data_IF_844257461468
#
_entry.id   IF_844257461468
#
_cell.length_a   1.000
_cell.length_b   1.000
_cell.length_c   1.000
_cell.angle_alpha   90.00
_cell.angle_beta   90.00
_cell.angle_gamma   90.00
#
_symmetry.space_group_name_H-M   'P 1'
#
loop_
_entity.id
_entity.type
_entity.pdbx_description
1 polymer ?
#
# COMPACT_ATOMS: atom_id res chain seq x y z
N UNK A 1 24.94 -24.93 37.45
CA UNK A 1 23.54 -24.02 37.77
C UNK A 1 23.44 -22.88 36.81
N UNK A 2 23.00 -23.05 35.49
CA UNK A 2 23.23 -22.11 34.42
C UNK A 2 22.41 -21.33 34.81
N UNK A 3 22.28 -19.70 35.24
CA UNK A 3 21.55 -18.78 35.31
C UNK A 3 20.64 -18.57 34.50
N UNK A 4 19.94 -18.83 33.84
CA UNK A 4 18.93 -18.29 33.13
C UNK A 4 18.71 -16.85 33.08
N UNK A 5 20.00 -15.80 32.63
CA UNK A 5 19.67 -14.51 32.24
C UNK A 5 18.37 -14.12 31.67
N UNK A 6 17.59 -12.81 32.76
CA UNK A 6 16.71 -12.49 31.90
C UNK A 6 16.96 -11.03 30.70
N UNK A 7 16.59 -11.71 29.48
CA UNK A 7 17.33 -10.88 28.44
C UNK A 7 17.35 -9.17 28.56
N UNK A 8 16.36 -9.35 29.75
CA UNK A 8 15.56 -7.73 29.57
C UNK A 8 16.21 -7.30 31.12
N UNK A 9 17.35 -8.42 31.72
CA UNK A 9 17.30 -8.05 33.04
C UNK A 9 18.95 -7.36 32.97
N UNK A 10 19.87 -7.62 31.64
CA UNK A 10 21.26 -7.80 31.25
C UNK A 10 21.78 -6.23 30.29
N UNK A 11 20.82 -5.16 30.55
CA UNK A 11 21.24 -3.97 29.76
C UNK A 11 21.20 -3.78 28.61
N UNK A 12 19.85 -5.55 28.22
CA UNK A 12 19.61 -5.44 26.82
C UNK A 12 18.17 -4.58 25.94
N UNK A 13 18.66 -4.45 25.10
CA UNK A 13 18.26 -3.39 24.65
C UNK A 13 17.34 -2.30 25.27
N UNK A 14 17.71 -1.16 24.72
CA UNK A 14 16.38 -0.27 24.90
C UNK A 14 15.52 -0.56 23.73
N UNK A 15 14.09 0.31 24.08
CA UNK A 15 13.55 0.59 23.02
C UNK A 15 13.91 1.01 21.83
N UNK A 16 14.69 2.24 22.10
CA UNK A 16 15.03 2.92 20.92
C UNK A 16 16.02 2.36 20.74
N UNK A 17 17.14 1.49 20.98
CA UNK A 17 17.81 0.31 20.09
C UNK A 17 17.58 -0.80 19.23
N UNK A 18 16.20 -1.31 19.85
CA UNK A 18 15.43 -2.44 19.32
C UNK A 18 14.86 -1.86 18.11
N UNK A 19 14.37 0.11 18.03
CA UNK A 19 13.90 0.37 16.73
C UNK A 19 14.80 0.40 15.79
N UNK A 20 16.19 1.12 16.28
CA UNK A 20 17.52 1.28 15.55
C UNK A 20 17.90 0.08 14.61
N UNK A 21 17.89 -0.72 15.44
CA UNK A 21 17.89 -2.30 15.24
C UNK A 21 17.05 -2.78 13.69
N UNK A 22 15.49 -2.45 13.72
CA UNK A 22 14.74 -2.51 12.69
C UNK A 22 15.21 -1.75 11.73
N UNK A 23 15.18 -0.55 11.94
CA UNK A 23 15.95 0.40 10.71
C UNK A 23 17.01 -0.15 9.88
N UNK A 24 18.22 -0.84 10.46
CA UNK A 24 18.81 -1.16 9.87
C UNK A 24 18.48 -2.93 8.92
N UNK A 25 17.84 -3.16 9.43
CA UNK A 25 17.34 -4.28 8.35
C UNK A 25 17.28 -4.08 6.86
N UNK A 26 17.84 -4.67 5.69
CA UNK A 26 17.85 -4.15 4.32
C UNK A 26 16.21 -4.56 3.89
N UNK A 27 15.98 -3.52 3.15
CA UNK A 27 14.83 -3.21 3.30
C UNK A 27 14.66 -4.81 1.42
N UNK A 28 13.37 -5.63 1.83
CA UNK A 28 12.86 -6.22 0.59
C UNK A 28 12.44 -5.43 -0.54
N UNK A 29 13.29 -5.30 -1.61
CA UNK A 29 12.84 -4.42 -2.77
C UNK A 29 11.40 -5.68 -3.26
N UNK A 30 10.06 -5.10 -3.08
CA UNK A 30 8.64 -5.19 -3.58
C UNK A 30 9.12 -4.85 -4.90
N UNK A 31 8.21 -5.51 -6.19
CA UNK A 31 8.59 -4.89 -7.60
C UNK A 31 7.68 -3.25 -7.64
N UNK A 32 6.77 -3.54 -7.30
CA UNK A 32 6.04 -1.69 -7.17
C UNK A 32 6.74 -1.52 -6.32
N UNK A 33 7.52 -1.48 -5.27
CA UNK A 33 8.26 -0.24 -4.51
C UNK A 33 9.79 0.03 -5.63
N UNK A 34 10.15 -0.92 -6.29
CA UNK A 34 10.92 -0.60 -7.41
C UNK A 34 10.57 0.49 -8.39
N UNK A 35 9.24 0.51 -9.10
CA UNK A 35 9.03 1.00 -10.04
C UNK A 35 8.77 2.62 -9.04
N UNK A 36 8.75 2.62 -7.34
CA UNK A 36 8.14 3.64 -7.36
C UNK A 36 6.90 4.40 -7.33
N UNK A 37 5.81 3.16 -7.98
CA UNK A 37 4.29 4.08 -8.50
C UNK A 37 3.87 4.45 -7.15
N UNK A 38 3.83 4.15 -5.88
CA UNK A 38 3.18 4.65 -4.89
C UNK A 38 4.14 5.75 -3.76
N UNK A 39 3.71 6.57 -3.55
CA UNK A 39 4.34 7.33 -2.61
C UNK A 39 3.88 6.98 -1.30
N UNK A 40 4.80 6.79 -0.40
CA UNK A 40 4.52 6.44 1.19
C UNK A 40 4.54 7.75 1.78
N UNK A 41 3.65 8.29 2.47
CA UNK A 41 3.51 8.94 3.35
C UNK A 41 2.84 8.96 4.92
N UNK A 42 4.05 9.38 5.80
CA UNK A 42 3.81 8.67 7.38
C UNK A 42 2.46 9.72 7.70
N UNK A 43 1.76 8.69 8.49
CA UNK A 43 0.36 9.81 9.17
C UNK A 43 0.32 9.45 10.64
N UNK A 44 0.20 10.37 11.58
CA UNK A 44 0.02 10.15 12.87
C UNK A 44 -1.51 9.50 13.16
N UNK A 45 -2.29 10.08 12.09
CA UNK A 45 -4.02 9.83 12.39
C UNK A 45 -4.35 8.67 12.41
N UNK A 46 -5.98 7.91 13.05
CA UNK A 46 -5.98 6.92 12.06
C UNK A 46 -6.93 6.63 11.27
N UNK A 47 -7.20 8.05 10.59
CA UNK A 47 -8.14 8.05 9.63
C UNK A 47 -7.75 9.38 8.60
N UNK A 48 -7.80 9.15 7.41
CA UNK A 48 -7.23 9.94 6.43
C UNK A 48 -7.94 10.78 5.52
N UNK A 49 -8.56 11.78 5.25
CA UNK A 49 -9.63 12.37 5.07
C UNK A 49 -9.31 12.94 3.29
N UNK A 50 -9.85 12.88 2.52
CA UNK A 50 -9.75 12.77 1.10
C UNK A 50 -11.07 14.13 0.27
N UNK A 51 -10.40 15.19 0.28
CA UNK A 51 -11.24 15.94 -0.39
C UNK A 51 -10.95 15.78 -2.32
N UNK A 52 -12.34 15.78 -2.33
CA UNK A 52 -12.75 16.47 -3.91
C UNK A 52 -13.65 16.72 -4.72
N UNK A 53 -12.93 17.41 -5.09
CA UNK A 53 -13.28 19.29 -6.17
C UNK A 53 -14.39 18.14 -7.41
N UNK A 54 -15.73 18.77 -7.83
CA UNK A 54 -16.08 18.41 -8.80
C UNK A 54 -15.87 19.56 -9.82
N UNK A 55 -15.41 20.02 -10.57
CA UNK A 55 -14.97 21.24 -11.96
C UNK A 55 -16.21 20.63 -12.81
N UNK A 56 -16.84 21.95 -13.25
CA UNK A 56 -17.62 21.88 -14.25
C UNK A 56 -17.47 22.69 -14.81
N UNK A 57 -17.45 22.27 -16.53
CA UNK A 57 -17.18 22.90 -17.74
C UNK A 57 -18.09 23.21 -18.19
N UNK A 58 -18.75 23.89 -18.53
CA UNK A 58 -20.33 24.18 -19.43
C UNK A 58 -20.17 25.12 -20.59
N UNK A 59 -20.32 24.94 -21.70
CA UNK A 59 -20.74 25.24 -22.76
C UNK A 59 -21.17 26.68 -22.17
N UNK A 60 -21.09 27.89 -22.77
CA UNK A 60 -21.42 29.55 -22.58
C UNK A 60 -22.60 29.57 -23.92
N UNK A 61 -23.74 29.78 -23.67
CA UNK A 61 -24.43 29.79 -24.93
C UNK A 61 -24.55 31.88 -25.16
N UNK A 62 -24.30 31.91 -26.20
CA UNK A 62 -24.24 33.04 -27.31
C UNK A 62 -25.76 33.75 -26.70
N UNK A 63 -25.25 35.01 -25.97
CA UNK A 63 -26.64 35.84 -25.75
C UNK A 63 -26.72 37.33 -26.80
N UNK A 64 -27.93 37.96 -27.09
CA UNK A 64 -27.98 39.31 -27.44
C UNK A 64 -26.69 40.27 -26.88
N UNK A 65 -26.05 41.41 -27.40
CA UNK A 65 -25.43 42.34 -26.43
C UNK A 65 -26.93 42.88 -26.42
N UNK A 66 -26.29 42.79 -24.47
CA UNK A 66 -27.46 43.96 -23.22
C UNK A 66 -28.17 42.82 -22.92
N UNK A 67 -28.49 41.26 -23.44
CA UNK A 67 -29.17 40.24 -22.52
C UNK A 67 -28.47 39.93 -20.95
N UNK A 68 -29.54 38.53 -20.15
CA UNK A 68 -28.65 38.42 -19.04
C UNK A 68 -27.62 37.90 -19.27
N UNK A 69 -26.82 37.54 -18.26
CA UNK A 69 -25.34 36.79 -17.94
C UNK A 69 -26.13 35.95 -17.65
N UNK A 70 -25.56 34.27 -17.76
CA UNK A 70 -25.24 33.08 -17.28
C UNK A 70 -24.56 33.02 -16.17
N UNK A 71 -25.56 32.37 -15.12
CA UNK A 71 -24.96 32.28 -13.56
C UNK A 71 -23.63 31.14 -13.73
N UNK A 72 -22.80 31.27 -13.18
CA UNK A 72 -21.83 30.09 -12.79
C UNK A 72 -22.25 29.10 -12.18
N UNK A 73 -22.25 27.52 -12.43
CA UNK A 73 -22.50 26.60 -11.81
C UNK A 73 -21.50 26.29 -10.37
N UNK A 74 -21.67 26.70 -9.51
CA UNK A 74 -20.56 26.27 -8.05
C UNK A 74 -19.85 24.85 -8.17
N UNK A 75 -18.98 24.59 -7.98
CA UNK A 75 -18.53 23.38 -8.21
C UNK A 75 -18.69 22.49 -6.45
N UNK A 76 -18.61 21.08 -6.61
CA UNK A 76 -19.11 20.03 -6.17
C UNK A 76 -18.08 19.88 -5.23
N UNK A 77 -18.24 19.65 -3.61
CA UNK A 77 -17.04 19.85 -2.89
C UNK A 77 -17.56 18.40 -2.20
N UNK A 78 -17.16 17.25 -2.38
CA UNK A 78 -17.03 16.26 -0.96
C UNK A 78 -15.92 15.55 -0.54
N UNK A 79 -16.22 15.47 1.04
CA UNK A 79 -15.20 14.93 1.59
C UNK A 79 -15.29 13.47 2.36
N UNK A 80 -14.80 12.41 1.65
CA UNK A 80 -14.42 11.18 2.26
C UNK A 80 -13.64 10.65 3.24
N UNK A 81 -13.59 9.92 4.50
CA UNK A 81 -13.11 9.72 5.69
C UNK A 81 -12.54 8.18 5.03
N UNK A 82 -11.11 7.63 5.47
CA UNK A 82 -10.29 6.41 5.12
C UNK A 82 -9.89 5.91 6.58
N UNK A 83 -10.20 5.12 6.88
CA UNK A 83 -10.10 4.67 8.27
C UNK A 83 -8.43 3.84 7.77
N UNK A 84 -7.46 3.94 8.41
CA UNK A 84 -6.22 3.28 8.56
C UNK A 84 -6.13 1.55 9.48
N UNK A 85 -6.08 0.74 8.19
CA UNK A 85 -6.19 -0.58 8.85
C UNK A 85 -5.10 -1.05 9.73
N UNK A 86 -4.75 -1.69 10.74
CA UNK A 86 -4.10 -2.01 11.50
C UNK A 86 -3.56 -3.15 11.61
N UNK A 87 -2.36 -3.60 11.11
CA UNK A 87 -2.39 -5.19 10.60
C UNK A 87 -0.55 -5.05 11.66
N UNK A 88 -1.33 -5.61 12.98
CA UNK A 88 -0.17 -5.75 13.94
C UNK A 88 0.41 -7.42 13.53
N UNK A 89 2.12 -7.63 14.03
CA UNK A 89 2.44 -9.03 13.40
C UNK A 89 3.20 -9.08 14.78
N UNK A 90 3.23 -10.49 15.88
CA UNK A 90 3.88 -10.15 16.84
C UNK A 90 4.78 -11.46 16.54
N UNK A 91 5.82 -11.85 17.34
CA UNK A 91 6.45 -13.41 17.07
C UNK A 91 7.11 -13.19 18.62
N UNK A 92 7.28 -14.63 18.98
CA UNK A 92 8.01 -15.05 20.45
C UNK A 92 9.04 -15.69 20.64
N UNK A 93 9.97 -15.16 21.24
CA UNK A 93 11.15 -16.27 21.16
C UNK A 93 11.05 -16.96 22.42
N UNK A 94 11.23 -18.46 22.26
CA UNK A 94 10.76 -19.30 23.57
C UNK A 94 12.52 -19.64 23.24
N UNK A 95 12.74 -19.92 25.19
CA UNK A 95 14.02 -21.00 25.33
C UNK A 95 14.25 -21.95 24.54
N UNK A 96 13.93 -22.66 24.07
CA UNK A 96 14.23 -23.46 23.25
C UNK A 96 14.81 -23.25 22.04
N UNK A 97 14.31 -21.91 21.51
CA UNK A 97 14.87 -21.42 19.89
C UNK A 97 16.25 -20.98 20.46
N UNK A 98 16.86 -20.48 21.35
CA UNK A 98 18.08 -20.18 21.98
C UNK A 98 19.05 -21.54 21.94
N UNK A 99 18.61 -22.49 22.64
CA UNK A 99 19.45 -23.48 23.58
C UNK A 99 19.19 -25.13 22.87
N UNK A 100 20.05 -25.00 22.31
CA UNK A 100 20.07 -26.46 21.33
C UNK A 100 20.58 -26.03 19.92
N UNK A 101 20.65 -24.85 19.36
CA UNK A 101 21.65 -24.46 17.86
C UNK A 101 22.73 -24.01 18.36
N UNK A 102 23.45 -24.56 18.19
CA UNK A 102 25.00 -24.46 17.95
C UNK A 102 25.35 -23.82 16.66
N UNK A 103 25.41 -22.42 16.64
CA UNK A 103 26.15 -21.63 15.13
C UNK A 103 26.94 -22.41 14.98
N UNK A 104 26.67 -23.00 13.32
CA UNK A 104 27.27 -24.10 12.79
C UNK A 104 28.62 -23.54 12.45
N UNK A 105 30.23 -23.96 13.66
CA UNK A 105 30.81 -23.31 13.53
C UNK A 105 31.72 -22.14 13.83
N UNK A 106 31.32 -22.41 15.06
CA UNK A 106 31.85 -20.69 15.53
C UNK A 106 31.57 -20.64 16.91
N UNK A 107 32.95 -21.25 17.95
CA UNK A 107 32.85 -21.81 18.92
C UNK A 107 33.02 -20.32 20.27
N UNK A 108 32.89 -19.29 19.62
CA UNK A 108 32.17 -17.84 20.30
C UNK A 108 31.80 -16.85 19.56
N UNK A 109 30.42 -17.59 19.11
CA UNK A 109 29.14 -17.12 18.77
C UNK A 109 28.65 -15.59 19.46
N UNK A 110 28.61 -14.23 19.13
CA UNK A 110 28.01 -13.06 20.03
C UNK A 110 26.75 -14.24 20.52
N UNK A 111 25.97 -13.65 21.11
CA UNK A 111 24.78 -13.40 22.17
C UNK A 111 24.13 -14.60 20.99
N UNK A 112 23.98 -15.59 20.96
CA UNK A 112 22.75 -16.36 20.32
C UNK A 112 21.56 -15.85 20.35
N UNK A 113 20.91 -15.21 21.47
CA UNK A 113 19.70 -14.52 21.33
C UNK A 113 19.73 -12.98 20.44
N UNK A 114 20.44 -12.70 20.30
CA UNK A 114 20.90 -11.23 19.33
C UNK A 114 20.25 -11.93 17.83
N UNK A 115 21.13 -13.27 17.42
CA UNK A 115 20.89 -13.84 15.82
C UNK A 115 19.99 -14.16 15.92
N UNK A 116 18.72 -15.22 16.54
CA UNK A 116 17.59 -15.60 16.82
C UNK A 116 17.14 -14.12 16.58
N UNK A 117 17.22 -13.28 17.44
CA UNK A 117 16.02 -11.59 17.46
C UNK A 117 16.38 -11.34 15.93
N UNK A 118 17.38 -10.75 15.17
CA UNK A 118 17.64 -10.57 14.32
C UNK A 118 16.70 -11.03 13.18
N UNK A 119 17.07 -12.37 12.38
CA UNK A 119 16.47 -13.56 12.28
C UNK A 119 14.75 -13.36 11.88
N UNK A 120 14.41 -13.14 13.42
CA UNK A 120 12.89 -12.99 13.52
C UNK A 120 12.38 -11.63 12.52
N UNK A 121 13.38 -10.61 13.61
CA UNK A 121 12.79 -9.27 12.69
C UNK A 121 12.90 -9.36 11.57
N UNK A 122 13.88 -9.58 10.57
CA UNK A 122 14.18 -10.14 9.22
C UNK A 122 12.81 -10.40 8.71
N UNK A 123 12.12 -11.42 9.06
CA UNK A 123 11.32 -12.57 9.16
C UNK A 123 9.86 -11.50 9.17
N UNK A 124 10.11 -10.60 9.59
CA UNK A 124 7.94 -9.94 10.12
C UNK A 124 8.33 -8.70 9.36
N UNK A 125 9.64 -8.18 8.87
CA UNK A 125 9.55 -7.29 8.24
C UNK A 125 9.32 -7.42 6.85
N UNK A 126 10.02 -8.83 6.28
CA UNK A 126 9.72 -9.64 5.02
C UNK A 126 8.23 -9.83 4.80
N UNK A 127 7.48 -10.32 6.02
CA UNK A 127 5.74 -10.70 6.14
C UNK A 127 5.05 -8.77 5.70
N UNK A 128 5.99 -8.26 6.23
CA UNK A 128 5.47 -6.54 6.20
C UNK A 128 4.80 -6.27 5.19
N UNK A 129 6.73 -6.69 4.35
CA UNK A 129 6.85 -5.92 2.82
C UNK A 129 5.80 -6.95 1.79
N UNK A 130 5.65 -7.78 1.93
CA UNK A 130 5.12 -8.71 1.03
C UNK A 130 3.22 -8.09 0.96
N UNK A 131 3.07 -8.19 2.92
CA UNK A 131 1.25 -8.23 2.72
C UNK A 131 1.15 -6.67 2.41
N UNK A 132 2.21 -5.16 2.21
CA UNK A 132 2.07 -3.92 1.65
C UNK A 132 2.10 -4.08 0.08
N UNK A 133 3.20 -4.91 -0.20
CA UNK A 133 2.71 -5.20 -1.82
C UNK A 133 1.32 -5.84 -2.36
N UNK A 134 1.02 -6.62 -1.36
CA UNK A 134 -0.26 -7.60 -2.29
C UNK A 134 -1.38 -6.43 -1.80
N UNK A 135 -1.73 -5.12 -0.77
CA UNK A 135 -2.08 -4.29 -0.55
C UNK A 135 -2.14 -3.03 -1.77
N UNK A 136 -0.74 -3.02 -2.32
CA UNK A 136 -0.25 -1.94 -3.23
C UNK A 136 -1.34 -2.54 -4.66
N UNK A 137 -0.94 -3.64 -4.90
CA UNK A 137 -1.47 -4.64 -5.99
C UNK A 137 -3.20 -4.71 -6.12
N UNK A 138 -3.90 -4.85 -4.90
CA UNK A 138 -5.09 -4.62 -5.10
C UNK A 138 -5.78 -3.45 -5.20
N UNK A 139 -4.91 -2.48 -4.76
CA UNK A 139 -5.42 -0.99 -5.16
C UNK A 139 -5.30 -0.46 -6.38
N UNK A 140 -4.46 -0.88 -7.13
CA UNK A 140 -4.18 -0.87 -8.76
C UNK A 140 -5.63 -1.56 -9.51
N UNK A 141 -6.10 -2.70 -8.82
CA UNK A 141 -7.31 -3.37 -9.26
C UNK A 141 -8.42 -2.42 -8.56
N UNK A 142 -8.40 -1.40 -8.16
CA UNK A 142 -9.61 -0.69 -7.38
C UNK A 142 -10.18 -1.37 -6.19
N UNK A 143 -9.21 -2.37 -5.82
CA UNK A 143 -10.29 -2.83 -4.35
C UNK A 143 -9.21 -3.53 -3.57
N UNK A 144 -9.06 -2.17 -2.36
CA UNK A 144 -8.20 -3.24 -1.70
C UNK A 144 -8.50 -3.95 -0.77
N UNK A 145 -7.49 -5.30 -0.29
CA UNK A 145 -7.92 -6.51 0.41
C UNK A 145 -6.31 -6.57 1.29
N UNK A 146 -6.47 -6.92 2.20
CA UNK A 146 -5.93 -7.32 3.31
C UNK A 146 -5.37 -8.82 3.17
N UNK A 147 -4.39 -9.03 4.44
CA UNK A 147 -3.70 -10.44 3.47
C UNK A 147 -5.00 -11.71 3.78
N UNK A 148 -5.63 -11.46 4.33
CA UNK A 148 -7.29 -12.67 4.63
C UNK A 148 -7.72 -12.34 3.48
N UNK A 149 -7.36 -11.64 2.80
CA UNK A 149 -8.62 -11.11 1.61
C UNK A 149 -10.27 -10.78 1.76
N UNK A 150 -10.39 -9.95 2.65
CA UNK A 150 -11.11 -9.62 3.34
C UNK A 150 -10.83 -8.05 2.36
N UNK A 151 -11.85 -7.79 2.10
CA UNK A 151 -11.98 -6.35 1.50
C UNK A 151 -12.14 -4.90 2.41
N UNK A 152 -11.07 -4.33 2.39
CA UNK A 152 -10.94 -3.25 3.06
C UNK A 152 -11.93 -1.59 2.81
N UNK A 153 -11.66 -1.35 1.01
CA UNK A 153 -11.80 -0.86 0.73
C UNK A 153 -12.26 -0.56 -0.94
N UNK A 154 -13.38 -0.33 -1.34
CA UNK A 154 -13.67 -0.38 -3.01
C UNK A 154 -13.48 0.89 -3.62
N UNK A 155 -12.52 1.13 -4.31
CA UNK A 155 -12.78 2.69 -5.03
C UNK A 155 -13.71 2.71 -5.75
N UNK A 156 -14.24 1.87 -6.48
CA UNK A 156 -15.76 1.80 -7.64
C UNK A 156 -16.61 2.01 -7.07
N UNK A 157 -16.93 1.81 -5.35
CA UNK A 157 -18.60 2.32 -4.73
C UNK A 157 -17.73 3.22 -3.91
N UNK A 158 -16.67 3.56 -3.33
CA UNK A 158 -16.25 4.89 -2.84
C UNK A 158 -16.30 6.18 -3.76
N UNK A 159 -15.81 6.26 -5.11
CA UNK A 159 -15.79 7.00 -6.04
C UNK A 159 -16.53 7.22 -6.83
N UNK A 160 -17.60 6.12 -6.66
CA UNK A 160 -18.73 5.80 -7.83
C UNK A 160 -18.23 5.72 -9.51
N UNK A 161 -17.38 5.35 -9.51
CA UNK A 161 -16.35 4.98 -10.88
C UNK A 161 -16.78 2.95 -11.27
N UNK A 162 -17.05 3.64 -12.78
CA UNK A 162 -17.55 2.82 -13.18
C UNK A 162 -16.20 1.40 -13.58
N UNK A 163 -16.07 0.36 -13.65
CA UNK A 163 -14.69 -0.39 -13.68
C UNK A 163 -14.93 -0.28 -15.72
N UNK A 164 -14.00 0.27 -16.49
CA UNK A 164 -13.80 0.08 -17.85
C UNK A 164 -12.94 -1.21 -18.21
N UNK A 165 -13.84 -1.92 -18.94
CA UNK A 165 -13.06 -3.21 -19.41
C UNK A 165 -12.90 -3.33 -21.06
N UNK A 166 -12.26 -3.74 -21.72
CA UNK A 166 -11.52 -3.64 -23.27
C UNK A 166 -11.58 -5.08 -23.46
N UNK A 167 -12.41 -6.21 -23.89
CA UNK A 167 -11.64 -7.55 -24.36
C UNK A 167 -11.18 -7.59 -25.59
N UNK A 168 -9.38 -7.72 -25.70
CA UNK A 168 -9.33 -7.80 -26.99
C UNK A 168 -9.74 -8.85 -28.16
N UNK A 169 -10.05 -10.21 -27.73
CA UNK A 169 -10.58 -11.26 -28.56
C UNK A 169 -9.85 -11.89 -28.82
N UNK A 170 -8.28 -11.99 -28.46
CA UNK A 170 -7.15 -12.48 -28.88
C UNK A 170 -7.29 -13.93 -29.78
N UNK A 171 -8.08 -14.80 -29.43
CA UNK A 171 -8.69 -15.79 -29.42
C UNK A 171 -9.55 -16.15 -30.94
N UNK A 172 -9.95 -14.93 -31.49
CA UNK A 172 -11.11 -14.57 -32.96
C UNK A 172 -10.22 -14.38 -34.16
N UNK A 173 -10.40 -15.21 -35.12
CA UNK A 173 -9.32 -14.85 -36.19
C UNK A 173 -9.66 -13.74 -36.89
N UNK A 174 -9.22 -12.89 -36.80
CA UNK A 174 -9.42 -11.04 -37.97
C UNK A 174 -9.61 -10.44 -36.34
N UNK A 175 -9.63 -10.57 -35.70
CA UNK A 175 -9.47 -9.25 -34.64
C UNK A 175 -8.51 -8.31 -34.84
N UNK A 176 -8.88 -7.18 -34.72
CA UNK A 176 -7.78 -6.20 -35.43
C UNK A 176 -7.14 -5.72 -33.79
N UNK A 177 -5.92 -6.03 -33.64
CA UNK A 177 -5.56 -5.58 -32.06
C UNK A 177 -5.05 -4.55 -31.72
N UNK A 178 -4.74 -3.34 -33.07
CA UNK A 178 -4.56 -2.02 -32.94
C UNK A 178 -6.09 -1.24 -32.63
N UNK A 179 -6.71 -1.90 -32.86
CA UNK A 179 -8.65 -1.05 -33.12
C UNK A 179 -8.43 -1.05 -31.84
N UNK A 180 -8.48 -2.31 -31.09
CA UNK A 180 -8.62 -2.49 -29.23
C UNK A 180 -7.64 -2.05 -28.41
N UNK A 181 -6.40 -1.83 -29.05
CA UNK A 181 -5.56 -0.45 -28.22
C UNK A 181 -5.96 1.16 -28.40
N UNK A 182 -6.35 1.46 -29.79
CA UNK A 182 -6.75 2.84 -29.76
C UNK A 182 -8.27 3.08 -29.01
N UNK A 183 -9.28 1.58 -28.77
CA UNK A 183 -10.58 1.63 -27.84
C UNK A 183 -9.92 2.12 -26.71
N UNK A 184 -8.91 1.54 -26.00
CA UNK A 184 -8.27 1.80 -24.53
C UNK A 184 -7.84 3.00 -24.25
N UNK A 185 -7.26 3.60 -25.62
CA UNK A 185 -6.60 5.20 -25.26
C UNK A 185 -8.01 5.54 -25.18
N UNK A 186 -8.56 5.89 -26.16
CA UNK A 186 -10.18 6.55 -25.87
C UNK A 186 -10.65 6.45 -24.59
N UNK A 187 -11.04 5.20 -24.27
CA UNK A 187 -11.78 5.29 -22.78
C UNK A 187 -10.55 5.79 -22.02
N UNK A 188 -9.44 5.81 -21.73
CA UNK A 188 -8.11 6.54 -21.01
C UNK A 188 -8.41 8.57 -21.16
N UNK A 189 -8.79 8.37 -22.62
CA UNK A 189 -8.70 9.86 -22.55
C UNK A 189 -9.92 10.44 -22.16
N UNK A 190 -11.23 9.38 -22.50
CA UNK A 190 -12.56 10.28 -21.92
C UNK A 190 -12.66 10.01 -20.75
N UNK A 191 -11.76 9.37 -20.30
CA UNK A 191 -11.82 9.26 -18.32
C UNK A 191 -10.98 10.12 -17.55
N UNK A 192 -9.81 10.88 -18.24
CA UNK A 192 -8.86 11.79 -17.77
C UNK A 192 -9.81 12.80 -17.44
N UNK A 193 -10.17 13.18 -16.25
CA UNK A 193 -10.66 14.50 -15.43
C UNK A 193 -9.84 15.40 -15.80
N UNK A 194 -9.85 16.32 -16.92
CA UNK A 194 -8.29 17.04 -17.32
C UNK A 194 -7.49 17.67 -16.73
N UNK A 195 -6.87 18.04 -16.72
CA UNK A 195 -5.65 19.04 -17.05
C UNK A 195 -5.66 19.39 -18.32
#
# INVERSE_FOLDING_TARGET
MTIVRNPFDAGGYSLAEMTQAINILPNLYTRLGQIGLFRFEGVTQRSVIIEQYEGVLNLLPSVPLGGPSTVGTREGRSMRSFALPWIPHDDVILPGDIQGQPSLGVFDAADPLVEVMNRKLQLMRRKHAQTREYMEMNALRGIVKDGAGTTLYNYFTEFGLAQISVDFLLGTAGTLVQSKVREVLRAIEDNLLGE
#
